data_IF_275089491274
#
_entry.id   IF_275089491274
#
_cell.length_a   1.000
_cell.length_b   1.000
_cell.length_c   1.000
_cell.angle_alpha   90.00
_cell.angle_beta   90.00
_cell.angle_gamma   90.00
#
_symmetry.space_group_name_H-M   'P 1'
#
loop_
_entity.id
_entity.type
_entity.pdbx_description
1 polymer ?
#
# COMPACT_ATOMS: atom_id res chain seq x y z
N UNK A 1 18.33 16.44 10.43
CA UNK A 1 16.86 14.95 10.37
C UNK A 1 17.26 14.11 11.39
N UNK A 2 16.47 13.80 12.06
CA UNK A 2 16.47 12.26 12.85
C UNK A 2 14.94 11.48 12.68
N UNK A 3 14.84 10.74 11.98
CA UNK A 3 13.72 10.09 11.92
C UNK A 3 13.56 8.79 12.65
N UNK A 4 12.12 8.56 12.87
CA UNK A 4 11.57 7.68 14.35
C UNK A 4 12.10 6.13 13.78
N UNK A 5 11.76 5.23 13.91
CA UNK A 5 11.97 3.79 13.79
C UNK A 5 10.72 3.63 12.82
N UNK A 6 10.63 2.92 11.77
CA UNK A 6 9.19 2.67 11.11
C UNK A 6 9.13 0.89 11.27
N UNK A 7 8.24 1.27 12.50
CA UNK A 7 8.26 -0.20 13.64
C UNK A 7 7.82 -1.37 12.50
N UNK A 8 6.40 -0.84 11.39
CA UNK A 8 5.91 -1.94 10.69
C UNK A 8 6.91 -2.33 9.68
N UNK A 9 7.76 -1.85 9.17
CA UNK A 9 8.69 -2.45 8.29
C UNK A 9 10.11 -2.93 9.13
N UNK A 10 10.53 -2.82 10.20
CA UNK A 10 11.18 -3.26 11.13
C UNK A 10 10.72 -4.69 11.60
N UNK A 11 9.42 -4.83 12.04
CA UNK A 11 9.37 -5.95 12.10
C UNK A 11 9.07 -7.07 10.54
N UNK A 12 8.99 -6.05 9.95
CA UNK A 12 8.69 -7.58 8.74
C UNK A 12 10.07 -7.99 8.25
N UNK A 13 11.17 -6.80 7.84
CA UNK A 13 12.23 -6.91 7.84
C UNK A 13 13.58 -7.95 8.79
N UNK A 14 12.81 -8.18 10.53
CA UNK A 14 13.45 -8.80 10.97
C UNK A 14 12.90 -10.11 11.12
N UNK A 15 11.31 -10.31 10.51
CA UNK A 15 11.05 -11.73 10.58
C UNK A 15 10.16 -12.35 9.69
N UNK A 16 9.89 -11.51 8.61
CA UNK A 16 9.39 -12.37 7.35
C UNK A 16 10.01 -13.58 6.60
N UNK A 17 11.51 -13.29 6.71
CA UNK A 17 12.26 -14.02 5.98
C UNK A 17 12.77 -15.66 7.09
N UNK A 18 12.36 -15.33 8.32
CA UNK A 18 12.11 -16.31 9.43
C UNK A 18 11.30 -17.19 10.12
N UNK A 19 10.25 -16.48 10.14
CA UNK A 19 8.76 -17.26 10.99
C UNK A 19 8.68 -18.32 9.88
N UNK A 20 7.93 -19.24 10.23
CA UNK A 20 7.63 -20.42 9.55
C UNK A 20 6.15 -19.90 8.45
N UNK A 21 5.41 -19.27 9.11
CA UNK A 21 3.96 -18.67 8.46
C UNK A 21 4.20 -17.16 8.81
N UNK A 22 4.38 -17.18 7.31
CA UNK A 22 4.25 -15.21 7.39
C UNK A 22 3.02 -14.85 6.89
N UNK A 23 2.40 -14.83 7.36
CA UNK A 23 0.78 -13.76 7.15
C UNK A 23 1.02 -11.99 6.97
N UNK A 24 2.37 -11.67 7.13
CA UNK A 24 2.46 -9.81 7.38
C UNK A 24 2.34 -9.39 5.79
N UNK A 25 2.35 -10.14 4.41
CA UNK A 25 2.65 -9.12 3.87
C UNK A 25 1.11 -8.60 2.81
N UNK A 26 1.02 -8.07 2.67
CA UNK A 26 -0.04 -7.20 1.81
C UNK A 26 -0.31 -7.13 0.69
N UNK A 27 0.82 -8.22 -0.45
CA UNK A 27 0.93 -8.02 -1.63
C UNK A 27 0.09 -9.82 -1.95
N UNK A 28 0.11 -9.90 -3.13
CA UNK A 28 -0.40 -11.34 -3.38
C UNK A 28 1.18 -12.10 -3.74
N UNK A 29 1.16 -13.35 -3.62
CA UNK A 29 2.34 -14.08 -3.52
C UNK A 29 2.74 -13.80 -5.04
N UNK A 30 4.33 -13.79 -5.34
CA UNK A 30 5.13 -13.60 -6.30
C UNK A 30 5.00 -14.45 -7.43
N UNK A 31 5.12 -13.82 -8.96
CA UNK A 31 4.86 -14.93 -10.13
C UNK A 31 6.93 -15.21 -10.58
N UNK A 32 6.66 -15.94 -11.19
CA UNK A 32 8.72 -16.00 -12.08
C UNK A 32 8.61 -15.53 -13.57
N UNK A 33 9.64 -14.76 -13.36
CA UNK A 33 9.67 -14.02 -14.66
C UNK A 33 9.03 -15.11 -16.24
N UNK A 34 9.51 -16.58 -15.96
CA UNK A 34 8.96 -17.30 -17.08
C UNK A 34 7.14 -17.39 -17.03
N UNK A 35 6.47 -16.32 -16.40
CA UNK A 35 4.92 -16.76 -16.12
C UNK A 35 4.88 -15.96 -16.80
N UNK A 36 5.74 -14.90 -16.94
CA UNK A 36 4.90 -13.61 -17.29
C UNK A 36 5.67 -13.00 -18.92
N UNK A 37 7.40 -13.53 -19.77
CA UNK A 37 7.51 -13.46 -20.82
C UNK A 37 7.50 -14.57 -21.38
N UNK A 38 7.60 -14.40 -22.85
CA UNK A 38 7.70 -15.77 -23.83
C UNK A 38 8.92 -15.75 -24.06
N UNK A 39 9.14 -16.63 -25.04
CA UNK A 39 10.57 -17.21 -24.86
C UNK A 39 11.85 -16.18 -25.64
N UNK A 40 11.12 -15.45 -26.66
CA UNK A 40 12.15 -14.33 -27.57
C UNK A 40 11.83 -12.79 -26.69
N UNK A 41 10.97 -12.70 -25.88
CA UNK A 41 11.56 -11.50 -24.79
C UNK A 41 12.38 -12.44 -23.77
N UNK A 42 12.77 -13.57 -23.19
CA UNK A 42 13.04 -13.56 -22.11
C UNK A 42 14.98 -13.38 -23.35
N UNK A 43 15.12 -14.25 -24.38
CA UNK A 43 16.41 -14.01 -25.27
C UNK A 43 16.52 -12.71 -25.51
N UNK A 44 15.98 -11.58 -25.20
CA UNK A 44 16.21 -10.32 -25.54
C UNK A 44 16.42 -9.79 -23.99
N UNK A 45 16.05 -10.14 -22.72
CA UNK A 45 16.46 -9.60 -21.86
C UNK A 45 17.68 -10.37 -21.57
N UNK A 46 17.78 -11.64 -22.19
CA UNK A 46 19.16 -12.00 -21.89
C UNK A 46 20.44 -11.18 -22.97
N UNK A 47 20.20 -10.75 -23.52
CA UNK A 47 21.26 -9.70 -24.49
C UNK A 47 21.11 -8.29 -24.06
N UNK A 48 20.58 -7.97 -22.78
CA UNK A 48 20.61 -6.32 -22.17
C UNK A 48 21.82 -6.22 -21.66
N UNK A 49 22.69 -5.19 -21.92
CA UNK A 49 23.65 -4.46 -21.39
C UNK A 49 23.25 -3.73 -20.11
N UNK A 50 23.98 -4.08 -19.08
CA UNK A 50 23.98 -3.79 -17.48
C UNK A 50 24.50 -2.18 -17.43
N UNK A 51 24.15 -1.22 -18.49
CA UNK A 51 24.38 0.16 -18.00
C UNK A 51 23.52 1.00 -17.29
N UNK A 52 24.25 2.29 -17.12
CA UNK A 52 23.10 3.18 -16.39
C UNK A 52 21.80 3.30 -17.64
N UNK A 53 20.83 2.92 -17.36
CA UNK A 53 19.79 3.38 -18.27
C UNK A 53 18.99 4.98 -17.54
N UNK A 54 18.01 5.57 -18.38
CA UNK A 54 17.09 6.80 -18.39
C UNK A 54 17.11 7.03 -16.90
N UNK A 55 17.60 8.41 -15.75
CA UNK A 55 17.33 8.33 -14.63
C UNK A 55 16.40 8.70 -14.30
N UNK A 56 15.17 9.50 -14.66
CA UNK A 56 13.64 9.44 -14.53
C UNK A 56 13.09 8.02 -15.27
N UNK A 57 13.50 6.36 -15.63
CA UNK A 57 13.26 6.03 -16.47
C UNK A 57 12.92 5.55 -17.97
N UNK A 58 12.92 4.56 -18.56
CA UNK A 58 13.27 4.58 -19.80
C UNK A 58 11.88 5.04 -20.53
N UNK A 59 12.16 5.91 -21.69
CA UNK A 59 10.98 6.37 -22.48
C UNK A 59 9.73 5.89 -22.54
N UNK A 60 10.41 4.37 -23.36
CA UNK A 60 8.95 3.37 -23.61
C UNK A 60 8.37 3.23 -22.32
N UNK A 61 8.87 2.68 -21.37
CA UNK A 61 8.02 2.31 -20.17
C UNK A 61 7.42 3.83 -19.50
N UNK A 62 7.59 5.02 -19.61
CA UNK A 62 6.90 6.36 -19.04
C UNK A 62 5.75 6.29 -19.54
N UNK A 63 5.90 6.17 -20.91
CA UNK A 63 4.94 6.61 -22.01
C UNK A 63 3.93 5.14 -21.71
N UNK A 64 4.06 3.93 -21.76
CA UNK A 64 3.33 2.70 -21.00
C UNK A 64 2.53 3.18 -19.52
N UNK A 65 2.92 3.84 -18.58
CA UNK A 65 2.73 4.23 -17.30
C UNK A 65 1.65 5.20 -17.61
N UNK A 66 1.89 6.14 -18.60
CA UNK A 66 1.21 7.74 -18.55
C UNK A 66 0.04 7.11 -19.36
N UNK A 67 -0.06 6.01 -20.37
CA UNK A 67 -1.53 5.34 -20.59
C UNK A 67 -1.96 4.56 -20.06
N UNK A 68 -1.97 4.61 -18.60
CA UNK A 68 -2.45 3.77 -17.91
C UNK A 68 -3.55 4.96 -17.39
N UNK A 69 -3.56 6.64 -17.33
CA UNK A 69 -3.90 7.69 -16.64
C UNK A 69 -4.60 8.80 -18.26
N UNK A 70 -5.38 9.28 -17.69
CA UNK A 70 -5.83 9.99 -18.49
C UNK A 70 -5.07 11.53 -18.70
N UNK A 71 -4.88 11.84 -20.08
CA UNK A 71 -4.37 12.92 -20.55
C UNK A 71 -2.97 13.45 -19.45
N UNK A 72 -2.19 12.30 -19.62
CA UNK A 72 -0.71 12.40 -18.80
C UNK A 72 0.02 11.87 -19.71
N UNK A 73 1.26 12.76 -20.02
CA UNK A 73 2.22 12.11 -21.00
C UNK A 73 3.68 11.30 -20.16
N UNK A 74 4.91 11.24 -20.61
CA UNK A 74 6.20 10.76 -20.39
C UNK A 74 6.45 11.74 -19.22
N UNK A 75 6.86 12.89 -19.65
CA UNK A 75 7.03 13.95 -18.46
C UNK A 75 6.01 14.31 -17.29
N UNK A 76 5.54 13.19 -17.15
CA UNK A 76 4.31 13.85 -15.89
C UNK A 76 4.87 12.23 -15.28
N UNK A 77 5.62 11.60 -15.51
CA UNK A 77 5.94 10.12 -14.85
C UNK A 77 7.12 10.24 -14.37
N UNK A 78 7.57 9.51 -13.27
CA UNK A 78 8.87 9.04 -13.06
C UNK A 78 9.08 7.69 -12.48
N UNK A 79 9.97 7.12 -13.15
CA UNK A 79 10.17 5.38 -12.37
C UNK A 79 11.14 5.41 -11.44
N UNK A 80 10.88 5.08 -10.31
CA UNK A 80 11.25 4.71 -9.00
C UNK A 80 11.55 3.24 -8.48
N UNK A 81 12.69 3.14 -7.74
CA UNK A 81 13.00 1.69 -7.38
C UNK A 81 11.94 1.70 -5.98
N UNK A 82 10.72 1.47 -6.88
CA UNK A 82 8.96 1.15 -6.00
C UNK A 82 8.95 1.82 -5.22
N UNK A 83 7.62 1.27 -4.90
CA UNK A 83 6.72 3.34 -4.50
C UNK A 83 7.25 3.65 -3.12
N UNK A 84 7.83 3.16 -2.33
CA UNK A 84 8.76 3.30 -0.85
C UNK A 84 9.75 5.08 -1.43
N UNK A 85 10.94 4.94 -2.78
CA UNK A 85 11.65 5.76 -3.30
C UNK A 85 10.34 6.91 -3.98
N UNK A 86 9.50 6.44 -4.73
CA UNK A 86 8.64 7.54 -4.85
C UNK A 86 7.79 8.35 -3.80
N UNK A 87 7.21 7.61 -2.97
CA UNK A 87 6.71 8.50 -1.44
C UNK A 87 7.99 9.35 -0.93
N UNK A 88 9.00 9.04 -0.73
CA UNK A 88 9.97 9.69 -0.29
C UNK A 88 10.30 10.76 -0.95
N UNK A 89 10.31 10.90 -2.47
CA UNK A 89 10.60 11.68 -3.14
C UNK A 89 9.88 12.95 -3.46
N UNK A 90 8.73 12.42 -3.20
CA UNK A 90 7.50 12.99 -3.51
C UNK A 90 7.58 13.97 -2.07
N UNK A 91 7.66 13.19 -0.88
CA UNK A 91 7.94 14.17 0.19
C UNK A 91 8.89 15.51 0.16
N UNK A 92 10.29 14.56 -0.22
CA UNK A 92 11.67 16.01 -0.20
C UNK A 92 11.20 16.54 -1.25
N UNK A 93 10.62 17.13 -2.62
CA UNK A 93 10.61 17.36 -3.23
C UNK A 93 9.50 18.33 -3.15
N UNK A 94 8.19 18.33 -2.34
CA UNK A 94 7.04 18.78 -2.29
C UNK A 94 7.27 19.84 -1.10
N UNK A 95 7.66 19.24 0.31
CA UNK A 95 7.62 19.90 2.04
C UNK A 95 8.72 20.24 2.22
N UNK A 96 8.32 21.32 2.77
CA UNK A 96 9.45 22.17 3.92
C UNK A 96 9.03 22.23 5.21
N UNK A 97 10.20 22.39 6.08
CA UNK A 97 10.26 22.53 7.45
C UNK A 97 9.16 23.68 7.79
N UNK A 98 7.87 23.40 8.31
CA UNK A 98 6.39 24.00 9.07
C UNK A 98 5.43 24.34 7.94
N UNK A 99 5.52 23.46 6.90
CA UNK A 99 4.48 23.33 6.43
C UNK A 99 3.61 22.27 7.05
N UNK A 100 2.27 22.22 6.86
CA UNK A 100 1.21 21.52 7.32
C UNK A 100 0.77 20.24 6.51
N UNK A 101 0.82 18.63 6.25
CA UNK A 101 0.04 17.95 5.98
C UNK A 101 -1.00 17.38 6.83
N UNK A 102 -1.93 16.87 5.76
CA UNK A 102 -3.19 16.02 6.63
C UNK A 102 -3.27 14.09 5.81
N UNK A 103 -3.22 13.41 6.69
CA UNK A 103 -3.00 11.79 7.06
C UNK A 103 -4.17 11.39 7.34
N UNK A 104 -4.74 10.48 6.30
CA UNK A 104 -5.66 9.96 6.97
C UNK A 104 -5.13 8.83 7.51
N UNK A 105 -5.87 8.04 8.77
CA UNK A 105 -5.49 6.40 9.49
C UNK A 105 -6.72 5.57 9.93
N UNK A 106 -6.44 4.54 9.80
CA UNK A 106 -5.24 3.77 10.12
C UNK A 106 -4.52 3.75 8.49
N UNK A 107 -3.68 3.96 7.84
CA UNK A 107 -2.54 4.17 7.06
C UNK A 107 -0.73 3.37 7.28
N UNK A 108 -0.75 3.38 5.78
CA UNK A 108 0.95 3.16 5.77
C UNK A 108 1.87 4.52 6.22
N UNK A 109 1.96 4.09 7.14
CA UNK A 109 2.93 5.74 7.87
C UNK A 109 3.90 6.46 7.70
N UNK A 110 4.63 5.46 6.16
CA UNK A 110 5.74 5.85 5.88
C UNK A 110 5.89 7.77 5.26
N UNK A 111 4.79 8.26 4.73
CA UNK A 111 4.92 9.40 4.29
C UNK A 111 4.72 10.53 5.83
N UNK A 112 3.50 9.99 6.66
CA UNK A 112 3.77 10.32 8.26
C UNK A 112 5.13 10.68 8.75
N UNK A 113 6.17 9.71 8.59
CA UNK A 113 7.52 9.20 9.40
C UNK A 113 8.26 10.35 8.96
N UNK A 114 8.48 10.33 7.10
CA UNK A 114 9.27 11.09 6.56
C UNK A 114 8.80 12.46 7.19
N UNK A 115 7.38 13.26 6.72
CA UNK A 115 7.19 14.60 7.09
C UNK A 115 7.46 15.01 8.58
N UNK A 116 7.14 14.18 9.23
CA UNK A 116 7.96 14.68 10.95
C UNK A 116 9.27 14.99 10.83
N UNK A 117 10.15 13.78 10.30
CA UNK A 117 11.36 13.79 10.36
C UNK A 117 11.85 15.09 9.81
N UNK A 118 11.43 15.61 8.78
CA UNK A 118 12.31 16.98 8.15
C UNK A 118 11.30 18.11 8.32
N UNK A 119 10.48 18.17 9.81
CA UNK A 119 10.00 19.13 10.87
C UNK A 119 8.95 19.80 10.06
N UNK A 120 7.36 18.86 8.99
CA UNK A 120 6.54 19.19 8.79
C UNK A 120 5.69 19.07 10.06
N UNK A 121 4.01 19.77 9.85
CA UNK A 121 3.31 19.68 11.08
C UNK A 121 1.96 18.38 10.42
N UNK A 122 2.41 17.38 11.12
CA UNK A 122 1.62 16.28 10.33
C UNK A 122 -0.18 16.12 10.99
N UNK A 123 -1.11 16.76 11.08
CA UNK A 123 -2.42 16.25 10.78
C UNK A 123 -3.03 15.37 10.86
N UNK A 124 -4.20 14.50 11.26
CA UNK A 124 -4.33 13.04 11.40
C UNK A 124 -6.08 13.18 11.42
N UNK A 125 -6.21 12.68 10.45
CA UNK A 125 -7.72 12.52 10.11
C UNK A 125 -8.22 11.19 10.26
N UNK A 126 -9.42 10.04 11.09
CA UNK A 126 -9.16 8.66 11.23
C UNK A 126 -10.45 8.32 10.01
N UNK A 127 -10.14 7.05 9.22
CA UNK A 127 -11.60 6.62 8.63
C UNK A 127 -12.65 6.07 9.22
N UNK A 128 -13.83 6.29 9.44
CA UNK A 128 -14.86 5.50 10.14
C UNK A 128 -14.78 4.40 9.87
N UNK A 129 -14.99 3.52 10.86
CA UNK A 129 -14.94 1.76 10.49
C UNK A 129 -16.58 1.29 10.84
N UNK A 130 -17.54 2.35 11.35
CA UNK A 130 -18.81 2.12 11.33
C UNK A 130 -19.37 2.45 10.05
N UNK A 131 -18.62 3.15 9.00
CA UNK A 131 -19.01 3.35 7.67
C UNK A 131 -17.71 2.64 7.03
N UNK A 132 -17.75 1.49 7.43
CA UNK A 132 -17.00 0.35 6.60
C UNK A 132 -15.14 1.10 5.85
N UNK A 133 -14.55 1.71 7.00
CA UNK A 133 -13.30 2.65 6.68
C UNK A 133 -13.53 3.48 5.54
N UNK A 134 -14.86 4.17 5.47
CA UNK A 134 -14.85 5.33 4.51
C UNK A 134 -14.52 6.64 5.61
N UNK A 135 -13.76 7.32 4.61
CA UNK A 135 -13.03 8.58 4.91
C UNK A 135 -13.81 9.74 5.15
N UNK A 136 -13.65 10.57 6.73
CA UNK A 136 -14.63 11.28 7.20
C UNK A 136 -14.07 12.84 6.32
N UNK A 137 -14.82 13.03 5.51
CA UNK A 137 -14.70 14.24 4.65
C UNK A 137 -15.08 15.38 5.87
N UNK A 138 -16.11 15.20 6.51
CA UNK A 138 -16.58 16.26 7.65
C UNK A 138 -15.14 16.54 8.36
N UNK A 139 -14.70 15.48 8.64
CA UNK A 139 -13.69 15.81 9.87
C UNK A 139 -12.35 16.27 8.89
N UNK A 140 -12.48 15.91 7.78
CA UNK A 140 -11.24 16.47 6.89
C UNK A 140 -11.13 17.67 6.61
N UNK A 141 -11.98 18.37 6.36
CA UNK A 141 -13.25 20.00 6.33
C UNK A 141 -12.46 20.87 7.38
N UNK A 142 -12.64 19.98 8.08
CA UNK A 142 -11.89 21.06 9.85
C UNK A 142 -10.93 20.60 10.02
N UNK A 143 -10.34 19.94 9.52
CA UNK A 143 -8.35 19.76 9.67
C UNK A 143 -7.66 20.79 8.64
N UNK A 144 -8.23 20.66 7.41
CA UNK A 144 -7.60 21.49 6.32
C UNK A 144 -7.53 23.13 6.72
N UNK A 145 -6.33 23.87 6.79
CA UNK A 145 -5.80 25.08 6.81
C UNK A 145 -5.21 25.67 6.03
N UNK A 146 -5.39 26.72 5.54
CA UNK A 146 -4.24 27.45 4.99
C UNK A 146 -3.13 27.62 4.74
N UNK A 147 -2.40 26.64 5.79
CA UNK A 147 -1.40 26.50 5.60
C UNK A 147 -1.06 24.86 5.20
N UNK A 148 -2.07 24.34 5.07
CA UNK A 148 -2.37 22.54 4.56
C UNK A 148 -1.37 22.93 2.93
N UNK A 149 -0.56 21.67 3.34
CA UNK A 149 0.02 21.85 2.02
C UNK A 149 0.02 20.49 1.27
N UNK A 150 -0.55 19.74 1.65
CA UNK A 150 -0.55 18.46 1.18
C UNK A 150 -1.94 17.36 2.26
N UNK A 151 -2.71 17.02 1.42
CA UNK A 151 -3.64 16.01 1.41
C UNK A 151 -3.54 14.63 1.27
N UNK A 152 -2.67 13.42 1.76
CA UNK A 152 -2.78 12.33 1.47
C UNK A 152 -3.16 10.94 2.09
N UNK A 153 -3.79 10.19 1.33
CA UNK A 153 -4.75 8.95 1.12
C UNK A 153 -3.73 7.98 1.15
N UNK A 154 -4.40 6.80 0.96
CA UNK A 154 -4.14 5.64 0.24
C UNK A 154 -5.42 4.52 -0.16
N UNK A 155 -5.47 4.24 -1.26
CA UNK A 155 -6.64 4.10 -1.69
C UNK A 155 -6.51 3.02 -3.56
N UNK A 156 -6.60 1.93 -3.25
CA UNK A 156 -7.25 1.30 -1.72
C UNK A 156 -6.26 1.42 -0.85
N UNK A 157 -7.18 1.14 0.67
CA UNK A 157 -6.39 2.01 1.70
C UNK A 157 -5.64 0.32 2.32
N UNK A 158 -4.64 0.25 2.99
CA UNK A 158 -3.42 0.07 3.73
C UNK A 158 -3.52 0.49 5.42
N UNK A 159 -4.70 -0.98 6.43
CA UNK A 159 -4.52 -1.84 6.04
C UNK A 159 -5.87 -2.91 6.15
N UNK A 160 -6.84 -1.91 5.14
CA UNK A 160 -8.36 -1.96 5.48
C UNK A 160 -8.85 -2.31 4.69
N UNK A 161 -8.22 -2.73 3.49
CA UNK A 161 -8.53 -2.48 2.15
C UNK A 161 -9.84 -1.75 1.82
N UNK A 162 -10.17 -1.08 2.83
CA UNK A 162 -11.23 0.24 2.24
C UNK A 162 -11.22 1.05 0.82
N UNK A 163 -12.04 0.67 -0.33
CA UNK A 163 -12.32 1.82 -1.23
C UNK A 163 -12.81 2.95 -0.87
N UNK A 164 -12.31 4.15 -1.86
CA UNK A 164 -13.06 5.14 -1.91
C UNK A 164 -14.53 5.19 -3.04
N UNK A 165 -15.20 5.89 -2.87
CA UNK A 165 -16.34 6.39 -3.91
C UNK A 165 -15.83 6.96 -4.83
N UNK A 166 -16.27 7.41 -6.10
CA UNK A 166 -16.00 8.50 -6.96
C UNK A 166 -16.34 9.65 -6.45
N UNK A 167 -17.89 9.70 -5.54
CA UNK A 167 -18.04 10.80 -4.67
C UNK A 167 -17.55 11.56 -3.63
N UNK A 168 -16.85 10.47 -2.93
CA UNK A 168 -15.37 10.14 -1.78
C UNK A 168 -14.38 11.10 -2.61
N UNK A 169 -14.43 10.43 -3.75
CA UNK A 169 -12.71 10.76 -3.92
C UNK A 169 -12.89 12.69 -4.89
N UNK A 170 -14.43 12.99 -5.15
CA UNK A 170 -14.29 14.16 -5.55
C UNK A 170 -14.64 15.35 -4.89
N UNK A 171 -15.10 14.55 -3.56
CA UNK A 171 -15.11 15.53 -2.21
C UNK A 171 -13.80 16.00 -1.66
N UNK A 172 -12.72 15.07 -1.90
CA UNK A 172 -11.32 15.68 -1.76
C UNK A 172 -10.83 15.91 -2.40
N UNK A 173 -11.01 15.80 -3.82
CA UNK A 173 -10.47 16.75 -4.93
C UNK A 173 -11.24 18.53 -4.68
N UNK A 174 -11.80 18.24 -4.31
CA UNK A 174 -13.15 19.63 -3.92
C UNK A 174 -12.11 20.60 -2.66
N UNK A 175 -11.75 19.84 -1.81
CA UNK A 175 -11.73 20.06 -0.76
C UNK A 175 -9.78 20.89 -0.97
N UNK A 176 -9.21 20.06 -1.48
CA UNK A 176 -8.20 20.44 -1.99
C UNK A 176 -7.60 21.48 -2.71
N UNK A 177 -9.00 21.55 -3.98
CA UNK A 177 -8.73 22.67 -5.10
C UNK A 177 -9.47 24.04 -3.75
N UNK A 178 -10.56 23.84 -3.26
CA UNK A 178 -10.74 25.57 -2.25
C UNK A 178 -9.40 25.34 -1.34
N UNK A 179 -8.66 24.95 -1.15
CA UNK A 179 -7.80 25.32 -0.22
C UNK A 179 -6.14 25.40 -0.97
N UNK A 180 -5.97 25.66 -2.40
CA UNK A 180 -4.61 25.12 -2.96
C UNK A 180 -4.06 24.19 -2.71
N UNK A 181 -4.18 23.54 -2.21
CA UNK A 181 -3.28 22.45 -1.55
C UNK A 181 -3.32 21.05 -2.80
N UNK A 182 -1.91 20.45 -2.57
CA UNK A 182 -1.66 19.03 -3.36
C UNK A 182 -2.96 17.71 -2.75
N UNK A 183 -3.13 16.92 -3.66
CA UNK A 183 -3.97 16.25 -3.38
C UNK A 183 -2.42 14.78 -3.91
N UNK A 184 -2.32 13.99 -2.70
CA UNK A 184 -1.33 12.88 -2.91
C UNK A 184 -2.72 11.63 -2.98
N UNK A 185 -2.61 10.67 -3.53
CA UNK A 185 -2.54 9.17 -3.40
C UNK A 185 -1.56 8.00 -3.63
N UNK A 186 -1.40 7.00 -2.76
CA UNK A 186 -1.01 5.67 -2.59
C UNK A 186 -1.37 5.10 -3.26
N UNK A 187 -1.66 4.55 -4.24
CA UNK A 187 -2.55 3.67 -5.53
C UNK A 187 -1.90 2.41 -5.46
N UNK A 188 -1.26 1.89 -4.97
CA UNK A 188 -0.08 0.40 -5.52
C UNK A 188 -0.85 -0.87 -4.87
N UNK A 189 -2.41 -0.93 -4.82
CA UNK A 189 -3.42 -1.98 -4.32
C UNK A 189 -4.55 -1.83 -5.48
N UNK A 190 -4.16 -0.76 -6.06
CA UNK A 190 -5.32 0.10 -7.45
C UNK A 190 -5.15 -1.22 -8.30
N UNK A 191 -6.30 -2.13 -9.10
CA UNK A 191 -6.30 -2.72 -10.02
C UNK A 191 -6.46 -4.09 -9.04
N UNK A 192 -6.84 -3.87 -7.66
CA UNK A 192 -7.03 -5.64 -7.15
C UNK A 192 -8.27 -5.20 -6.27
N UNK A 193 -9.28 -4.32 -6.56
CA UNK A 193 -10.60 -4.65 -6.31
C UNK A 193 -11.38 -5.51 -6.79
N UNK A 194 -11.97 -6.21 -5.56
CA UNK A 194 -12.63 -7.72 -5.63
C UNK A 194 -13.95 -7.85 -6.56
N UNK A 195 -15.04 -6.79 -5.87
CA UNK A 195 -16.17 -7.15 -6.65
C UNK A 195 -16.50 -5.94 -7.67
N UNK A 196 -15.42 -5.01 -8.02
CA UNK A 196 -15.84 -3.88 -8.34
C UNK A 196 -14.68 -3.70 -9.84
N UNK A 197 -15.23 -2.40 -10.54
CA UNK A 197 -13.84 -2.37 -11.47
C UNK A 197 -13.09 -1.30 -11.28
N UNK A 198 -11.84 -1.16 -11.75
CA UNK A 198 -10.63 0.04 -11.44
C UNK A 198 -10.96 0.92 -11.12
N UNK A 199 -10.99 1.71 -9.88
CA UNK A 199 -11.66 2.92 -10.08
C UNK A 199 -10.53 4.13 -10.40
N UNK A 200 -11.32 5.80 -10.60
CA UNK A 200 -10.16 6.89 -11.42
C UNK A 200 -9.30 6.45 -10.00
N UNK A 201 -7.63 7.26 -11.01
CA UNK A 201 -7.08 8.08 -10.22
C UNK A 201 -7.32 8.98 -9.58
N UNK A 202 -6.63 9.69 -8.36
CA UNK A 202 -6.47 11.20 -8.38
C UNK A 202 -5.43 11.80 -9.33
N UNK A 203 -4.39 11.60 -9.78
CA UNK A 203 -4.16 12.14 -10.86
C UNK A 203 -5.10 12.39 -12.05
N UNK A 204 -6.13 11.56 -12.48
CA UNK A 204 -6.95 11.95 -13.55
C UNK A 204 -8.29 12.81 -13.13
N UNK A 205 -8.17 13.64 -11.73
CA UNK A 205 -9.00 14.52 -11.06
C UNK A 205 -8.90 15.89 -11.36
N UNK A 206 -7.80 16.26 -10.48
CA UNK A 206 -6.78 17.27 -10.12
C UNK A 206 -5.98 17.74 -10.41
N UNK A 207 -5.58 18.96 -11.29
CA UNK A 207 -4.24 19.22 -11.50
C UNK A 207 -2.74 18.97 -10.64
N UNK A 208 -3.45 19.53 -9.62
CA UNK A 208 -2.42 19.50 -8.38
C UNK A 208 -2.10 17.98 -7.91
N UNK A 209 -2.67 17.16 -8.40
CA UNK A 209 -2.81 16.05 -7.64
C UNK A 209 -1.64 14.89 -8.06
N UNK A 210 -0.88 14.00 -7.01
CA UNK A 210 0.38 13.50 -7.36
C UNK A 210 -0.25 11.80 -6.76
N UNK A 211 -0.37 10.74 -7.95
CA UNK A 211 -0.54 9.48 -7.32
C UNK A 211 1.13 8.47 -7.41
N UNK A 212 1.11 8.13 -6.33
CA UNK A 212 1.69 6.76 -6.32
C UNK A 212 1.62 5.23 -7.03
N UNK A 213 1.95 4.76 -7.57
CA UNK A 213 2.15 3.35 -7.70
C UNK A 213 3.13 2.57 -8.48
N UNK A 214 3.02 0.96 -8.13
CA UNK A 214 3.83 0.33 -8.79
C UNK A 214 3.44 -1.08 -8.98
N UNK A 215 4.83 -2.12 -8.86
CA UNK A 215 4.22 -3.69 -9.29
C UNK A 215 4.30 -4.66 -8.27
N UNK A 216 4.55 -4.04 -6.90
CA UNK A 216 4.81 -4.67 -5.26
C UNK A 216 3.23 -5.57 -5.45
N UNK A 217 2.66 -4.78 -5.36
CA UNK A 217 0.92 -5.11 -4.79
C UNK A 217 0.15 -6.17 -6.00
N UNK A 218 -0.64 -5.27 -6.26
CA UNK A 218 -1.44 -5.56 -6.80
C UNK A 218 -1.26 -6.53 -8.45
N UNK A 219 0.11 -5.90 -8.68
CA UNK A 219 0.36 -7.10 -10.20
C UNK A 219 1.91 -7.95 -8.98
N UNK A 220 1.73 -8.42 -7.90
CA UNK A 220 2.45 -9.38 -7.29
C UNK A 220 4.03 -9.54 -7.65
N UNK A 221 4.47 -8.56 -8.10
CA UNK A 221 6.06 -8.48 -8.49
C UNK A 221 6.96 -7.51 -7.77
N UNK A 222 7.26 -7.68 -6.46
CA UNK A 222 7.59 -6.62 -5.40
C UNK A 222 9.29 -6.59 -5.51
N UNK A 223 9.88 -8.10 -6.37
CA UNK A 223 11.48 -8.63 -6.42
C UNK A 223 11.78 -7.65 -7.54
N UNK A 224 10.93 -6.71 -8.60
CA UNK A 224 11.27 -5.64 -9.64
C UNK A 224 11.73 -4.67 -9.12
N UNK A 225 11.11 -3.95 -7.70
CA UNK A 225 11.80 -2.87 -7.33
C UNK A 225 11.28 -1.58 -8.41
N UNK A 226 9.91 -1.75 -8.87
CA UNK A 226 9.71 -0.86 -9.84
C UNK A 226 7.98 -0.15 -9.31
N UNK A 227 8.22 1.27 -9.11
CA UNK A 227 7.24 2.19 -8.72
C UNK A 227 6.95 3.18 -9.46
N UNK A 228 6.54 3.96 -9.49
CA UNK A 228 6.48 5.53 -9.83
C UNK A 228 5.49 6.70 -9.09
N UNK A 229 6.13 8.00 -10.05
CA UNK A 229 4.70 9.12 -9.56
C UNK A 229 4.29 9.84 -11.21
N UNK A 230 3.00 10.00 -10.73
CA UNK A 230 2.31 10.31 -11.86
C UNK A 230 1.66 11.57 -11.21
N UNK A 231 1.99 12.92 -11.90
CA UNK A 231 1.91 13.97 -11.48
C UNK A 231 1.93 15.71 -12.29
N UNK A 232 1.81 16.53 -11.78
CA UNK A 232 2.20 17.45 -12.79
C UNK A 232 3.67 17.76 -13.04
N UNK A 233 4.09 17.84 -14.33
CA UNK A 233 5.68 17.84 -15.11
C UNK A 233 6.31 18.66 -13.74
N UNK A 234 5.72 19.88 -13.47
CA UNK A 234 7.18 20.61 -12.36
C UNK A 234 7.15 20.00 -11.57
N UNK A 235 6.39 19.53 -10.60
CA UNK A 235 6.58 18.34 -9.28
C UNK A 235 7.21 17.16 -9.62
N UNK A 236 7.03 16.60 -10.93
CA UNK A 236 7.67 15.30 -11.51
C UNK A 236 9.16 15.85 -11.34
N UNK A 237 9.73 16.72 -12.48
CA UNK A 237 11.01 17.16 -12.06
C UNK A 237 11.60 17.34 -11.19
N UNK A 238 11.02 18.10 -10.00
CA UNK A 238 11.64 18.36 -8.97
C UNK A 238 11.92 17.41 -7.89
N UNK A 239 10.97 16.19 -8.54
CA UNK A 239 10.81 14.39 -7.90
C UNK A 239 12.20 13.97 -8.16
N UNK A 240 12.14 14.18 -9.53
CA UNK A 240 13.57 13.73 -10.22
C UNK A 240 14.85 14.20 -10.36
N UNK A 241 15.32 15.42 -9.80
CA UNK A 241 16.02 16.09 -9.37
C UNK A 241 16.82 15.44 -7.68
N UNK A 242 15.34 15.22 -7.26
CA UNK A 242 16.02 14.26 -5.82
C UNK A 242 16.56 13.08 -5.73
N UNK A 243 16.27 12.35 -6.66
CA UNK A 243 16.32 10.82 -7.04
C UNK A 243 18.53 11.14 -7.28
N UNK A 244 18.47 11.92 -8.02
CA UNK A 244 20.29 12.19 -7.87
C UNK A 244 20.64 11.75 -6.44
N UNK A 245 20.26 12.19 -5.45
CA UNK A 245 20.51 11.69 -4.05
C UNK A 245 20.28 10.13 -3.47
N UNK A 246 19.32 10.08 -4.35
CA UNK A 246 19.16 8.33 -3.50
C UNK A 246 19.85 7.54 -4.49
N UNK A 247 19.05 6.47 -5.92
CA UNK A 247 18.92 5.59 -6.88
C UNK A 247 19.84 5.87 -8.06
N UNK A 248 20.01 6.97 -8.46
CA UNK A 248 20.03 7.34 -9.66
C UNK A 248 18.87 7.07 -10.80
N UNK A 249 18.93 6.08 -11.25
CA UNK A 249 18.39 5.06 -11.75
C UNK A 249 17.54 3.94 -11.55
N UNK A 250 16.55 3.36 -11.92
CA UNK A 250 16.52 2.27 -11.68
C UNK A 250 17.05 0.75 -12.58
N UNK A 251 16.98 -0.69 -12.14
CA UNK A 251 17.27 -1.42 -13.39
C UNK A 251 17.05 -1.32 -14.26
N UNK A 252 17.71 -1.12 -15.29
CA UNK A 252 17.19 -2.02 -16.89
C UNK A 252 16.60 -3.31 -17.07
N UNK A 253 17.20 -3.82 -16.43
CA UNK A 253 16.45 -5.12 -16.18
C UNK A 253 14.95 -5.61 -15.43
N UNK A 254 14.82 -4.43 -14.54
CA UNK A 254 13.44 -4.41 -14.10
C UNK A 254 12.58 -3.82 -14.83
N UNK A 255 12.91 -2.33 -15.52
CA UNK A 255 12.31 -2.08 -16.21
C UNK A 255 11.90 -2.78 -17.69
N UNK A 256 12.32 -3.54 -18.46
CA UNK A 256 12.44 -4.02 -19.43
C UNK A 256 11.07 -4.92 -18.52
N UNK A 257 11.04 -5.64 -18.20
CA UNK A 257 10.29 -6.71 -17.60
C UNK A 257 8.73 -5.91 -17.08
N UNK A 258 9.17 -4.31 -16.38
CA UNK A 258 7.45 -4.08 -16.07
C UNK A 258 6.95 -3.46 -17.41
N UNK A 259 7.75 -2.94 -18.49
CA UNK A 259 7.48 -2.58 -19.57
C UNK A 259 6.02 -3.46 -20.57
N UNK A 260 6.89 -4.54 -20.14
CA UNK A 260 5.98 -5.76 -20.47
C UNK A 260 4.75 -6.16 -20.19
N UNK A 261 4.87 -6.38 -18.56
CA UNK A 261 3.93 -6.36 -17.77
C UNK A 261 3.00 -5.48 -17.89
N UNK A 262 2.80 -4.37 -18.20
CA UNK A 262 1.92 -3.00 -17.90
C UNK A 262 1.49 -2.98 -19.60
N UNK A 263 1.83 -3.78 -20.55
CA UNK A 263 0.84 -4.18 -21.56
C UNK A 263 -0.23 -4.91 -21.18
N UNK A 264 -1.75 -3.98 -21.80
CA UNK A 264 -2.96 -4.20 -21.40
C UNK A 264 -3.25 -5.93 -21.71
N UNK A 265 -3.06 -7.03 -22.37
CA UNK A 265 -3.42 -8.36 -22.31
C UNK A 265 -2.64 -8.63 -21.12
N UNK A 266 -1.41 -8.12 -20.62
CA UNK A 266 -0.65 -9.17 -19.61
C UNK A 266 -0.91 -8.71 -18.56
N UNK A 267 -0.51 -7.27 -18.08
CA UNK A 267 -1.51 -6.89 -16.87
C UNK A 267 -2.92 -7.05 -16.70
N UNK A 268 -3.76 -7.35 -17.03
CA UNK A 268 -4.82 -7.64 -17.18
C UNK A 268 -4.74 -9.01 -16.74
N UNK A 269 -3.84 -9.85 -17.42
CA UNK A 269 -4.31 -11.26 -16.91
C UNK A 269 -2.82 -11.73 -15.30
N UNK A 270 -2.35 -10.55 -15.25
CA UNK A 270 -1.62 -10.71 -14.04
C UNK A 270 -2.73 -10.02 -12.81
N UNK A 271 -3.40 -9.42 -12.88
CA UNK A 271 -4.33 -8.70 -12.23
C UNK A 271 -5.31 -10.07 -11.94
N UNK A 272 -5.74 -10.20 -12.99
CA UNK A 272 -6.74 -11.31 -13.11
C UNK A 272 -6.86 -12.66 -11.73
N UNK A 273 -5.24 -13.05 -12.20
CA UNK A 273 -4.54 -13.87 -10.97
C UNK A 273 -4.56 -13.61 -9.77
N UNK A 274 -4.63 -12.25 -9.55
CA UNK A 274 -4.18 -11.59 -8.17
C UNK A 274 -5.62 -11.64 -7.23
N UNK A 275 -6.64 -11.09 -7.91
CA UNK A 275 -7.93 -11.15 -7.71
C UNK A 275 -8.87 -12.10 -7.13
N UNK A 276 -8.12 -13.19 -8.34
CA UNK A 276 -8.46 -15.31 -7.96
C UNK A 276 -8.31 -15.35 -6.74
N UNK A 277 -7.10 -14.78 -6.35
CA UNK A 277 -6.85 -15.81 -5.61
C UNK A 277 -6.51 -14.55 -3.87
N UNK A 278 -6.58 -13.36 -4.02
CA UNK A 278 -7.46 -12.81 -2.74
C UNK A 278 -9.35 -13.15 -3.00
N UNK A 279 -9.73 -13.01 -3.57
CA UNK A 279 -11.24 -13.74 -3.46
C UNK A 279 -11.22 -15.09 -2.85
N UNK A 280 -10.53 -16.41 -3.06
CA UNK A 280 -10.57 -17.71 -2.59
C UNK A 280 -10.08 -17.17 -0.93
N UNK A 281 -8.69 -16.52 -0.80
CA UNK A 281 -8.43 -15.84 0.02
C UNK A 281 -9.33 -15.47 1.29
N UNK A 282 -10.15 -14.52 0.74
CA UNK A 282 -10.83 -13.82 1.35
C UNK A 282 -12.56 -14.65 1.68
N UNK A 283 -12.78 -15.72 1.16
CA UNK A 283 -13.55 -16.31 1.25
C UNK A 283 -13.68 -17.48 2.76
N UNK A 284 -12.07 -17.50 2.16
CA UNK A 284 -11.58 -19.25 3.98
C UNK A 284 -11.33 -18.57 5.34
N UNK A 285 -10.99 -16.93 5.06
CA UNK A 285 -10.91 -16.00 5.99
C UNK A 285 -12.17 -15.61 6.40
N UNK A 286 -13.15 -15.38 5.67
CA UNK A 286 -14.40 -15.48 6.43
C UNK A 286 -14.86 -16.08 7.26
N UNK A 287 -15.14 -17.34 6.51
CA UNK A 287 -15.27 -18.83 7.37
C UNK A 287 -14.56 -19.29 8.50
N UNK A 288 -13.25 -19.02 8.63
CA UNK A 288 -12.29 -19.03 9.79
C UNK A 288 -12.96 -17.26 10.95
N UNK A 289 -13.22 -16.22 10.54
CA UNK A 289 -13.83 -15.27 11.10
C UNK A 289 -15.19 -15.80 11.70
N UNK A 290 -16.07 -16.27 11.18
CA UNK A 290 -17.43 -16.55 11.34
C UNK A 290 -16.92 -17.51 12.41
N UNK A 291 -16.31 -19.00 12.47
CA UNK A 291 -15.82 -19.87 13.25
C UNK A 291 -15.21 -19.27 14.79
N UNK A 292 -14.37 -18.26 14.44
CA UNK A 292 -13.72 -17.37 15.84
C UNK A 292 -14.62 -16.02 16.53
N UNK A 293 -15.73 -16.13 16.00
CA UNK A 293 -16.87 -14.83 16.01
C UNK A 293 -17.13 -13.96 17.55
N UNK A 294 -16.69 -15.41 18.31
CA UNK A 294 -16.51 -14.91 19.67
C UNK A 294 -15.31 -13.97 20.20
N UNK A 295 -14.13 -14.07 19.18
CA UNK A 295 -13.33 -13.40 19.65
C UNK A 295 -12.77 -12.18 18.46
N UNK A 296 -13.32 -12.55 17.40
CA UNK A 296 -12.97 -11.11 16.45
C UNK A 296 -13.61 -10.78 15.50
N UNK A 297 -13.81 -9.97 14.84
CA UNK A 297 -14.74 -9.44 13.93
C UNK A 297 -13.95 -8.82 12.37
N UNK A 298 -14.51 -8.81 11.41
CA UNK A 298 -14.11 -8.22 10.27
C UNK A 298 -15.36 -7.33 9.70
N UNK A 299 -14.34 -6.39 9.23
CA UNK A 299 -15.14 -5.15 8.26
C UNK A 299 -14.14 -6.11 6.84
N UNK A 300 -14.91 -6.74 5.60
CA UNK A 300 -14.08 -7.14 4.79
C UNK A 300 -13.96 -6.38 4.10
N UNK A 301 -12.27 -6.77 3.71
CA UNK A 301 -11.97 -5.43 2.36
C UNK A 301 -12.53 -5.72 0.94
N UNK A 302 -12.74 -4.50 0.05
CA UNK A 302 -13.37 -4.69 -0.95
C UNK A 302 -11.62 -4.85 -2.27
N UNK A 303 -10.65 -4.13 -1.22
CA UNK A 303 -9.71 -4.65 -2.43
C UNK A 303 -8.10 -4.66 -1.53
N UNK A 304 -6.70 -5.30 -1.95
CA UNK A 304 -5.81 -5.43 -1.45
C UNK A 304 -5.23 -6.76 -1.10
N UNK A 305 -4.37 -6.99 -0.66
CA UNK A 305 -3.56 -8.57 -0.16
C UNK A 305 -3.56 -8.55 1.28
N UNK A 306 -4.99 -7.86 1.68
CA UNK A 306 -5.16 -7.83 3.33
C UNK A 306 -6.23 -7.55 3.66
N UNK A 307 -6.49 -8.42 5.15
CA UNK A 307 -7.62 -7.66 6.14
C UNK A 307 -7.01 -7.35 7.46
N UNK A 308 -7.80 -6.32 7.88
CA UNK A 308 -8.46 -5.66 9.03
C UNK A 308 -8.71 -6.10 10.59
N UNK A 309 -8.25 -7.52 11.31
CA UNK A 309 -8.98 -8.00 11.66
C UNK A 309 -9.48 -6.84 13.60
N UNK A 310 -10.45 -6.85 13.84
CA UNK A 310 -10.66 -6.47 15.26
C UNK A 310 -10.70 -8.01 16.38
N UNK A 311 -10.05 -7.69 17.29
CA UNK A 311 -10.51 -8.77 18.45
C UNK A 311 -10.86 -7.93 19.70
N UNK A 312 -11.29 -8.79 20.35
CA UNK A 312 -12.54 -7.99 22.10
C UNK A 312 -11.39 -8.41 22.99
N UNK A 313 -10.59 -8.68 23.22
CA UNK A 313 -10.21 -9.25 24.52
C UNK A 313 -8.24 -8.13 24.89
N UNK A 314 -8.36 -7.64 25.72
CA UNK A 314 -7.70 -6.19 26.59
C UNK A 314 -5.93 -7.02 26.79
N UNK A 315 -6.12 -6.89 25.64
CA UNK A 315 -4.18 -7.43 25.20
C UNK A 315 -3.95 -6.37 24.23
N UNK A 316 -2.40 -5.67 24.45
CA UNK A 316 -2.24 -5.03 23.70
C UNK A 316 -1.86 -5.53 21.84
N UNK A 317 -1.74 -5.10 21.08
CA UNK A 317 -1.52 -5.65 19.52
C UNK A 317 -0.22 -5.91 19.12
N UNK A 318 0.46 -5.10 19.53
CA UNK A 318 2.20 -5.65 19.24
C UNK A 318 2.26 -7.07 20.24
N UNK A 319 2.10 -6.51 21.92
CA UNK A 319 1.81 -7.68 22.35
C UNK A 319 1.31 -9.56 22.20
N UNK A 320 0.27 -9.44 21.53
CA UNK A 320 -0.55 -10.27 20.72
C UNK A 320 0.00 -10.90 19.59
N UNK A 321 0.61 -10.01 18.54
CA UNK A 321 1.53 -10.52 17.49
C UNK A 321 2.85 -10.69 18.00
N UNK A 322 3.60 -10.31 19.15
CA UNK A 322 4.54 -10.98 19.66
C UNK A 322 4.60 -12.39 20.11
N UNK A 323 3.46 -12.52 20.88
CA UNK A 323 3.02 -13.98 21.01
C UNK A 323 2.47 -15.18 19.86
N UNK A 324 2.16 -14.61 19.46
CA UNK A 324 1.38 -15.14 17.97
C UNK A 324 2.72 -15.56 17.27
N UNK A 325 4.09 -14.70 16.92
CA UNK A 325 5.12 -14.56 16.69
C UNK A 325 5.67 -16.03 17.01
N UNK A 326 6.11 -15.96 19.01
CA UNK A 326 7.34 -16.61 19.36
C UNK A 326 6.82 -18.59 19.62
N UNK A 327 5.44 -18.45 20.12
CA UNK A 327 5.19 -19.57 20.56
C UNK A 327 3.80 -20.30 19.36
N UNK A 328 3.64 -19.48 17.82
CA UNK A 328 2.84 -20.38 17.34
C UNK A 328 3.70 -20.18 15.98
N UNK A 329 4.63 -19.63 15.95
CA UNK A 329 5.25 -19.61 14.43
C UNK A 329 4.81 -18.69 13.60
N UNK A 330 3.71 -17.84 13.79
CA UNK A 330 3.17 -17.29 12.82
C UNK A 330 3.15 -15.35 12.91
N UNK A 331 3.61 -15.16 11.77
CA UNK A 331 3.83 -13.51 11.58
C UNK A 331 2.47 -12.67 10.76
N UNK A 332 1.79 -11.74 12.07
CA UNK A 332 1.12 -11.05 11.49
C UNK A 332 1.63 -9.27 11.73
N UNK A 333 0.92 -8.55 11.60
CA UNK A 333 1.00 -6.98 11.67
C UNK A 333 0.28 -6.46 12.55
N UNK A 334 0.59 -6.18 13.73
CA UNK A 334 0.02 -5.34 15.07
C UNK A 334 -1.41 -4.13 14.51
N UNK A 335 -1.82 -4.21 14.89
CA UNK A 335 -2.87 -2.54 14.53
C UNK A 335 -1.99 -1.34 15.26
N UNK A 336 -1.63 -1.48 16.28
CA UNK A 336 -0.44 -0.05 16.50
C UNK A 336 0.55 0.33 15.85
N UNK A 337 1.06 -0.64 14.51
CA UNK A 337 1.78 -0.13 13.91
C UNK A 337 1.19 0.97 12.63
N UNK A 338 0.14 0.97 12.92
CA UNK A 338 -0.92 1.88 12.01
C UNK A 338 -2.04 2.49 12.53
N UNK A 339 -1.04 2.83 13.78
CA UNK A 339 -1.93 4.12 14.97
C UNK A 339 -3.38 3.39 15.28
N UNK A 340 -3.72 2.55 15.13
CA UNK A 340 -4.99 1.69 16.10
C UNK A 340 -4.48 0.41 16.57
N UNK A 341 -4.65 0.32 18.44
CA UNK A 341 -4.30 -0.83 19.14
C UNK A 341 -6.31 -1.42 18.52
N UNK A 342 -6.01 -2.83 19.42
CA UNK A 342 -7.52 -3.75 18.90
C UNK A 342 -7.32 -4.40 17.69
N UNK A 343 -6.61 -4.34 17.13
CA UNK A 343 -6.56 -4.63 15.63
C UNK A 343 -5.29 -5.50 15.24
N UNK A 344 -5.24 -6.40 14.05
CA UNK A 344 -3.97 -7.18 14.03
C UNK A 344 -4.59 -6.93 11.96
N UNK A 345 -3.59 -7.45 11.49
CA UNK A 345 -3.30 -7.22 9.63
C UNK A 345 -2.54 -8.54 9.53
N UNK A 346 -4.22 -9.15 8.79
CA UNK A 346 -2.99 -10.89 7.87
C UNK A 346 -3.26 -10.66 6.54
N UNK A 347 -2.29 -10.74 5.80
CA UNK A 347 -2.23 -11.08 4.47
C UNK A 347 -2.78 -12.14 3.98
N UNK A 348 -4.26 -11.91 2.87
CA UNK A 348 -4.77 -12.97 2.19
C UNK A 348 -4.34 -13.32 1.12
N UNK A 349 -2.97 -12.58 0.43
CA UNK A 349 -2.39 -12.40 -1.01
C UNK A 349 -1.24 -13.86 -0.82
N UNK A 350 -1.00 -14.73 0.65
CA UNK A 350 -0.46 -15.85 0.56
C UNK A 350 -1.27 -17.12 -0.38
N UNK A 351 0.15 -17.68 -0.48
CA UNK A 351 -0.65 -19.22 -0.95
C UNK A 351 -1.85 -20.02 0.04
N UNK A 352 -2.01 -20.52 -0.09
CA UNK A 352 -3.87 -21.03 0.53
C UNK A 352 -2.76 -21.67 1.47
N UNK A 353 -1.69 -22.81 1.23
CA UNK A 353 -1.27 -23.96 2.17
C UNK A 353 -0.01 -22.83 3.04
N UNK A 354 -0.04 -21.83 3.31
CA UNK A 354 0.18 -20.89 4.25
C UNK A 354 -0.74 -20.40 4.89
N UNK A 355 -1.91 -20.20 4.31
CA UNK A 355 -3.10 -18.90 5.06
C UNK A 355 -3.83 -19.79 6.08
N UNK A 356 -3.89 -20.84 5.45
CA UNK A 356 -5.12 -22.01 6.33
C UNK A 356 -4.09 -22.59 7.61
N UNK A 357 -3.46 -23.19 7.38
CA UNK A 357 -1.94 -23.26 8.77
C UNK A 357 -2.04 -21.98 9.47
N UNK A 358 -1.84 -20.97 9.29
CA UNK A 358 -1.80 -19.39 10.01
C UNK A 358 -3.03 -19.25 10.99
N UNK A 359 -4.06 -19.03 10.21
CA UNK A 359 -5.52 -19.00 10.68
C UNK A 359 -5.23 -20.18 11.71
N UNK A 360 -5.51 -21.00 11.69
CA UNK A 360 -5.55 -22.15 12.57
C UNK A 360 -4.86 -22.17 13.58
N UNK A 361 -3.19 -21.58 13.34
CA UNK A 361 -2.61 -21.33 14.75
C UNK A 361 -2.71 -20.20 15.45
N UNK A 362 -3.47 -19.04 14.81
CA UNK A 362 -4.07 -18.29 15.12
C UNK A 362 -5.46 -18.16 16.32
N UNK A 363 -6.53 -19.21 15.21
CA UNK A 363 -7.68 -19.96 16.24
C UNK A 363 -6.70 -20.62 17.10
N UNK A 364 -5.96 -21.52 17.09
CA UNK A 364 -5.76 -22.55 18.51
C UNK A 364 -5.52 -21.70 19.71
N UNK A 365 -4.57 -20.36 19.68
CA UNK A 365 -4.32 -19.43 20.72
C UNK A 365 -5.77 -18.50 20.97
N UNK A 366 -6.46 -18.41 20.23
CA UNK A 366 -7.16 -18.07 20.71
C UNK A 366 -8.53 -18.66 21.75
N UNK A 367 -8.47 -19.80 21.26
CA UNK A 367 -9.08 -21.12 22.16
C UNK A 367 -8.35 -21.37 23.65
N UNK A 368 -7.18 -20.56 23.30
CA UNK A 368 -6.49 -21.34 24.79
C UNK A 368 -6.92 -20.44 26.00
N UNK A 369 -6.60 -20.63 27.15
CA UNK A 369 -6.66 -20.39 28.65
C UNK A 369 -6.16 -19.02 28.77
N UNK A 370 -4.40 -18.90 27.87
CA UNK A 370 -4.07 -17.32 28.20
C UNK A 370 -4.85 -16.35 27.31
N UNK A 371 -5.32 -16.88 26.37
CA UNK A 371 -6.36 -15.94 25.39
C UNK A 371 -7.93 -15.41 26.29
N UNK A 372 -8.41 -16.37 26.13
CA UNK A 372 -9.83 -16.84 26.71
C UNK A 372 -9.88 -15.91 28.00
N UNK A 373 -9.08 -16.14 28.83
CA UNK A 373 -9.17 -16.01 30.21
C UNK A 373 -8.99 -14.46 30.42
N UNK A 374 -8.57 -13.71 29.32
CA UNK A 374 -8.29 -12.05 29.34
C UNK A 374 -9.77 -11.36 29.52
N UNK A 375 -9.62 -10.41 30.06
CA UNK A 375 -10.61 -9.32 30.05
C UNK A 375 -11.06 -8.82 28.64
N UNK A 376 -12.51 -8.67 28.72
CA UNK A 376 -13.33 -8.62 27.32
C UNK A 376 -12.69 -6.65 26.83
N UNK A 377 -12.32 -6.07 25.79
CA UNK A 377 -11.75 -5.23 26.12
C UNK A 377 -13.51 -4.02 25.59
N UNK A 378 -13.30 -3.25 26.41
CA UNK A 378 -14.51 -1.95 26.54
C UNK A 378 -14.47 -1.57 25.00
N UNK A 379 -15.76 -1.42 24.35
CA UNK A 379 -16.12 -0.88 23.39
C UNK A 379 -16.04 0.41 22.72
#
# INVERSE_FOLDING_TARGET
>A
MKIEEFTLERIQSLYENVVPLNLSDSGVHPMAIRDLLNQSEIDELLKLELGYGWTNGEVSLRSTIASLYKERGPDDVIVTNGSAEANFLMVMSLLDPGDEIVVFTPNYLQIFGWAKAIGVDVKTVHHDEKADWAADIDALQKTVSAKTRLITICNPNNPTGATLSPEMLQALVDIARENDCYLHADEVYKGSELDAEEGPSVADLYEKAIATNGLSKAMALPGLRIGWLVGPAEEIYSAWQSKDYTSITTSTVSEYVAERVLQPELRQKVLNRSKHILRENLALLTEWVDANAEYVSLIPPKAGGMAFIRYNRDINSTELAHTLRNDKGVLILPGDVYGLDGYFRVGIGAPKSHLEPGLEKIGEYFASAAFRDLAVRAA
#
